data_IF_301289598291
#
_entry.id   IF_301289598291
#
_cell.length_a   1.000
_cell.length_b   1.000
_cell.length_c   1.000
_cell.angle_alpha   90.00
_cell.angle_beta   90.00
_cell.angle_gamma   90.00
#
_symmetry.space_group_name_H-M   'P 1'
#
loop_
_entity.id
_entity.type
_entity.pdbx_description
1 polymer ?
#
# COMPACT_ATOMS: atom_id res chain seq x y z
N UNK A 1 26.41 22.48 14.16
CA UNK A 1 25.66 22.01 14.25
C UNK A 1 25.12 20.83 13.11
N UNK A 2 25.13 19.88 12.72
CA UNK A 2 24.82 19.03 11.78
C UNK A 2 23.82 18.29 11.83
N UNK A 3 22.75 19.00 10.67
CA UNK A 3 21.55 18.67 10.67
C UNK A 3 20.77 17.07 10.01
N UNK A 4 21.16 16.39 10.47
CA UNK A 4 20.98 14.93 10.35
C UNK A 4 19.77 14.15 10.69
N UNK A 5 19.17 13.26 9.65
CA UNK A 5 18.57 12.30 9.66
C UNK A 5 18.27 11.16 10.27
N UNK A 6 17.33 10.75 11.55
CA UNK A 6 17.75 9.21 12.22
C UNK A 6 17.67 7.78 10.90
N UNK A 7 18.87 7.39 11.13
CA UNK A 7 18.72 6.28 9.97
C UNK A 7 17.76 5.19 9.57
N UNK A 8 17.41 5.42 8.33
CA UNK A 8 16.18 4.64 7.17
C UNK A 8 15.20 6.09 7.22
N UNK A 9 15.30 6.92 7.96
CA UNK A 9 13.81 8.06 7.97
C UNK A 9 14.34 8.50 6.71
N UNK A 10 13.55 9.90 6.10
CA UNK A 10 13.41 10.39 4.77
C UNK A 10 12.86 11.76 4.74
N UNK A 11 12.81 12.54 4.45
CA UNK A 11 12.15 13.54 4.39
C UNK A 11 11.20 13.17 2.78
N UNK A 12 9.70 13.57 2.62
CA UNK A 12 9.01 13.09 1.73
C UNK A 12 9.05 14.24 1.03
N UNK A 13 9.40 14.43 -0.48
CA UNK A 13 9.58 15.78 -1.11
C UNK A 13 8.37 15.53 -2.34
N UNK A 14 7.73 16.77 -2.83
CA UNK A 14 6.49 16.93 -3.29
C UNK A 14 5.65 15.90 -4.15
N UNK A 15 7.19 15.72 -5.24
CA UNK A 15 6.28 14.93 -6.40
C UNK A 15 6.16 13.16 -5.53
N UNK A 16 6.87 12.88 -4.67
CA UNK A 16 6.76 11.47 -3.68
C UNK A 16 5.55 11.54 -3.25
N UNK A 17 4.92 12.92 -2.29
CA UNK A 17 3.90 12.81 -2.06
C UNK A 17 2.37 12.96 -2.93
N UNK A 18 2.79 13.73 -4.13
CA UNK A 18 1.73 13.36 -4.50
C UNK A 18 0.97 11.69 -5.33
N UNK A 19 2.81 11.42 -5.26
CA UNK A 19 2.59 9.87 -6.06
C UNK A 19 1.73 9.07 -4.74
N UNK A 20 2.13 9.53 -3.45
CA UNK A 20 1.75 8.86 -2.42
C UNK A 20 0.08 8.93 -2.34
N UNK A 21 -0.02 10.31 -2.72
CA UNK A 21 -1.85 10.61 -2.29
C UNK A 21 -2.59 10.13 -3.40
N UNK A 22 -2.19 9.99 -4.91
CA UNK A 22 -2.66 9.15 -5.77
C UNK A 22 -3.04 8.07 -5.58
N UNK A 23 -2.17 7.38 -5.31
CA UNK A 23 -2.29 5.83 -4.86
C UNK A 23 -3.50 5.85 -3.34
N UNK A 24 -3.44 6.65 -3.01
CA UNK A 24 -3.86 6.86 -1.66
C UNK A 24 -5.96 6.96 -2.36
N UNK A 25 -5.69 7.94 -3.13
CA UNK A 25 -7.21 8.59 -4.13
C UNK A 25 -7.60 7.37 -4.42
N UNK A 26 -6.68 6.37 -5.31
CA UNK A 26 -7.25 5.09 -5.99
C UNK A 26 -7.67 4.33 -5.00
N UNK A 27 -6.75 3.90 -3.57
CA UNK A 27 -7.17 3.14 -2.62
C UNK A 27 -8.52 3.49 -2.29
N UNK A 28 -8.94 4.70 -2.05
CA UNK A 28 -10.31 5.08 -0.94
C UNK A 28 -11.05 4.59 -2.04
N UNK A 29 -11.38 5.52 -3.10
CA UNK A 29 -12.22 5.03 -4.02
C UNK A 29 -12.15 3.75 -4.53
N UNK A 30 -11.34 2.82 -4.59
CA UNK A 30 -11.43 1.48 -4.39
C UNK A 30 -12.24 0.36 -3.58
N UNK A 31 -11.71 1.44 -2.51
CA UNK A 31 -12.46 0.49 -0.54
C UNK A 31 -14.01 0.98 -0.33
N UNK A 32 -14.62 2.36 -1.72
CA UNK A 32 -15.61 2.64 -1.39
C UNK A 32 -16.69 1.68 -2.54
N UNK A 33 -16.01 1.02 -3.86
CA UNK A 33 -16.64 0.56 -4.72
C UNK A 33 -16.58 -0.91 -4.24
N UNK A 34 -15.92 -1.45 -3.03
CA UNK A 34 -16.30 -2.76 -2.54
C UNK A 34 -16.68 -2.58 -1.37
N UNK A 35 -17.20 -1.29 -0.62
CA UNK A 35 -18.53 -1.13 0.08
C UNK A 35 -17.24 -1.27 2.01
N UNK A 36 -15.97 -0.99 1.84
CA UNK A 36 -14.83 -1.36 3.21
C UNK A 36 -14.82 0.38 3.81
N UNK A 37 -15.42 0.17 4.63
CA UNK A 37 -15.57 1.63 6.11
C UNK A 37 -13.73 1.96 5.81
N UNK A 38 -13.43 3.27 5.41
CA UNK A 38 -12.44 3.70 5.84
C UNK A 38 -11.95 4.38 7.16
N UNK A 39 -11.26 3.84 8.27
CA UNK A 39 -10.80 4.19 9.38
C UNK A 39 -9.32 4.06 9.77
N UNK A 40 -8.61 4.91 10.83
CA UNK A 40 -7.48 5.34 10.75
C UNK A 40 -7.19 4.94 11.94
N UNK A 41 -6.68 3.27 12.57
CA UNK A 41 -6.26 2.85 14.01
C UNK A 41 -5.26 3.96 14.51
N UNK A 42 -5.10 3.81 15.90
CA UNK A 42 -3.86 4.57 16.64
C UNK A 42 -2.61 4.40 16.29
N UNK A 43 -1.79 5.40 16.07
CA UNK A 43 -0.52 5.61 15.54
C UNK A 43 0.53 4.94 16.39
N UNK A 44 -0.33 5.27 18.41
CA UNK A 44 0.69 4.49 19.24
C UNK A 44 -0.44 3.37 19.70
N UNK A 45 0.50 2.02 19.85
CA UNK A 45 -0.29 0.92 20.73
C UNK A 45 0.44 0.79 21.86
N UNK A 46 0.01 -0.17 22.65
CA UNK A 46 0.08 -1.05 23.80
C UNK A 46 1.17 -1.96 23.09
N UNK A 47 2.60 -1.63 23.63
CA UNK A 47 3.83 -2.77 23.60
C UNK A 47 2.99 -4.40 23.30
N UNK A 48 2.51 -4.57 24.51
CA UNK A 48 1.66 -5.65 25.10
C UNK A 48 0.58 -6.19 23.59
N UNK A 49 0.18 -5.66 23.16
CA UNK A 49 -0.90 -5.38 21.67
C UNK A 49 -0.27 -5.87 20.45
N UNK A 50 0.92 -5.52 20.23
CA UNK A 50 1.63 -5.76 19.23
C UNK A 50 2.64 -6.76 19.05
N UNK A 51 3.26 -7.62 20.49
CA UNK A 51 3.83 -8.92 20.85
C UNK A 51 2.48 -9.70 20.93
N UNK A 52 1.11 -9.46 21.08
CA UNK A 52 0.15 -10.49 20.93
C UNK A 52 -0.63 -11.18 19.48
N UNK A 53 0.44 -10.27 18.28
CA UNK A 53 0.47 -10.99 16.31
C UNK A 53 1.90 -11.65 16.64
N UNK A 54 2.46 -11.58 17.23
CA UNK A 54 4.56 -11.60 16.39
C UNK A 54 5.19 -12.00 17.89
N UNK A 55 4.93 -12.04 18.85
CA UNK A 55 5.71 -12.89 19.92
C UNK A 55 6.69 -11.40 20.78
N UNK A 56 7.37 -12.18 21.81
CA UNK A 56 8.13 -11.07 22.19
C UNK A 56 9.60 -10.83 21.22
N UNK A 57 9.57 -11.31 20.28
CA UNK A 57 10.29 -10.79 19.47
C UNK A 57 10.53 -9.42 18.33
N UNK A 58 8.80 -8.92 18.38
CA UNK A 58 8.84 -7.98 17.60
C UNK A 58 8.74 -6.46 18.48
N UNK A 59 9.45 -6.35 19.34
CA UNK A 59 10.29 -5.39 20.28
C UNK A 59 11.84 -4.89 19.59
N UNK A 60 12.33 -6.01 19.01
CA UNK A 60 13.85 -5.93 18.06
C UNK A 60 13.42 -4.92 16.64
N UNK A 61 11.86 -5.48 16.46
CA UNK A 61 11.42 -4.44 14.94
C UNK A 61 10.53 -3.38 15.20
N UNK A 62 10.33 -3.06 16.50
CA UNK A 62 9.62 -1.70 17.05
C UNK A 62 10.00 -0.59 17.40
N UNK A 63 9.86 0.39 17.08
CA UNK A 63 9.63 1.72 18.40
C UNK A 63 9.32 2.01 19.16
N UNK A 64 9.95 1.29 20.23
CA UNK A 64 9.13 1.15 22.02
C UNK A 64 9.69 1.86 22.65
N UNK A 65 8.98 2.44 23.45
CA UNK A 65 9.49 3.58 24.55
C UNK A 65 8.33 3.34 25.92
N UNK A 66 8.75 4.35 26.71
CA UNK A 66 7.67 4.00 28.08
C UNK A 66 7.39 5.69 27.80
N UNK A 67 5.79 5.58 28.00
CA UNK A 67 5.47 7.29 28.23
C UNK A 67 5.81 7.82 29.58
N UNK A 68 5.37 9.29 29.47
CA UNK A 68 5.23 9.87 30.83
C UNK A 68 4.23 8.86 31.96
N UNK A 69 3.10 8.18 31.95
CA UNK A 69 2.22 7.27 32.72
C UNK A 69 3.03 6.30 33.04
N UNK A 70 4.21 5.64 32.38
CA UNK A 70 4.77 4.45 32.99
C UNK A 70 4.15 3.17 32.09
N UNK A 71 3.62 3.82 30.79
CA UNK A 71 3.35 2.36 30.24
C UNK A 71 4.20 2.46 28.92
N UNK A 72 4.80 0.88 28.87
CA UNK A 72 5.23 0.65 27.37
C UNK A 72 4.64 0.87 26.25
N UNK A 73 4.63 1.83 24.96
CA UNK A 73 3.92 1.79 24.22
C UNK A 73 4.56 1.44 22.91
N UNK A 74 4.69 1.81 21.72
CA UNK A 74 4.98 1.69 20.67
C UNK A 74 4.57 1.90 19.35
N UNK A 75 5.19 2.68 18.50
CA UNK A 75 5.03 2.82 17.04
C UNK A 75 3.86 1.64 16.13
N UNK A 76 3.15 2.07 15.75
CA UNK A 76 2.37 1.01 14.54
C UNK A 76 3.14 0.48 13.65
N UNK A 77 3.40 -0.43 13.75
CA UNK A 77 4.05 -1.70 12.46
C UNK A 77 3.69 -2.10 11.68
N UNK A 78 2.44 -2.20 11.68
CA UNK A 78 1.34 -2.31 10.30
C UNK A 78 0.10 -1.81 11.27
N UNK A 79 -0.81 -2.10 9.97
CA UNK A 79 -1.94 -1.65 10.21
C UNK A 79 -3.46 -2.30 10.80
N UNK A 80 -2.77 -3.85 10.46
CA UNK A 80 -4.08 -5.13 10.64
C UNK A 80 -4.14 -4.89 11.99
N UNK A 81 -2.97 -4.99 13.12
CA UNK A 81 -3.22 -5.03 14.40
C UNK A 81 -4.15 -4.41 15.10
N UNK A 82 -4.01 -3.00 15.13
CA UNK A 82 -5.00 -1.85 15.46
C UNK A 82 -6.30 -2.13 14.60
N UNK A 83 -6.74 -2.81 13.31
CA UNK A 83 -7.89 -2.95 13.17
C UNK A 83 -8.44 -4.08 13.84
N UNK A 84 -7.81 -5.16 14.08
CA UNK A 84 -8.04 -6.19 14.99
C UNK A 84 -8.56 -6.02 16.34
N UNK A 85 -7.22 -4.95 16.64
CA UNK A 85 -7.86 -4.46 18.18
C UNK A 85 -9.49 -3.95 18.42
N UNK A 86 -9.40 -3.01 17.44
CA UNK A 86 -10.51 -1.96 17.14
C UNK A 86 -11.70 -2.93 17.04
N UNK A 87 -12.04 -3.83 16.29
CA UNK A 87 -13.28 -4.99 15.94
C UNK A 87 -12.97 -5.63 17.43
N UNK A 88 -11.93 -6.09 18.08
CA UNK A 88 -12.22 -7.15 19.46
C UNK A 88 -12.69 -6.62 20.82
N UNK A 89 -12.81 -4.87 20.77
CA UNK A 89 -13.12 -4.43 21.36
C UNK A 89 -14.42 -4.00 21.14
N UNK A 90 -14.69 -3.95 20.16
CA UNK A 90 -16.18 -3.43 19.79
C UNK A 90 -17.41 -4.70 19.27
N UNK A 91 -18.05 -4.74 20.60
CA UNK A 91 -19.24 -5.97 20.35
C UNK A 91 -20.50 -5.33 20.19
N UNK A 92 -20.56 -4.25 20.11
CA UNK A 92 -21.73 -3.45 19.43
C UNK A 92 -21.46 -3.24 17.34
N UNK A 93 -20.67 -3.56 17.20
CA UNK A 93 -20.43 -3.67 15.44
C UNK A 93 -20.98 -4.93 15.04
N UNK A 94 -21.98 -4.41 13.69
CA UNK A 94 -22.73 -5.53 12.65
C UNK A 94 -22.15 -6.50 12.00
N UNK A 95 -21.39 -7.35 12.27
CA UNK A 95 -20.79 -8.59 11.84
C UNK A 95 -21.53 -9.03 10.32
N UNK A 96 -21.05 -9.27 9.22
CA UNK A 96 -19.60 -9.14 8.95
C UNK A 96 -19.47 -7.72 8.74
N UNK A 97 -18.01 -7.27 9.18
CA UNK A 97 -17.62 -5.53 8.69
C UNK A 97 -16.55 -5.60 8.19
N UNK A 98 -16.44 -5.18 6.90
CA UNK A 98 -15.29 -4.53 5.93
C UNK A 98 -15.40 -3.43 6.43
N UNK A 99 -13.49 -3.71 6.54
CA UNK A 99 -12.87 -2.38 6.91
C UNK A 99 -11.50 -1.83 6.29
N UNK A 100 -11.25 -0.58 5.68
CA UNK A 100 -9.84 -0.33 5.08
C UNK A 100 -9.09 0.55 5.93
N UNK A 101 -8.00 0.78 5.63
CA UNK A 101 -6.68 1.88 6.16
C UNK A 101 -5.78 2.12 5.14
N UNK A 102 -5.42 3.47 5.59
CA UNK A 102 -4.42 3.70 4.77
C UNK A 102 -3.50 4.69 5.90
N UNK A 103 -2.28 4.80 5.84
CA UNK A 103 -1.30 5.06 6.90
C UNK A 103 0.08 5.20 7.38
N UNK A 104 0.69 5.98 7.67
CA UNK A 104 2.19 5.59 7.73
C UNK A 104 2.15 4.56 8.78
N UNK A 105 3.81 3.25 8.70
CA UNK A 105 3.63 1.84 9.91
C UNK A 105 5.54 2.63 9.90
N UNK A 106 6.01 2.14 11.21
CA UNK A 106 7.46 2.43 11.36
C UNK A 106 7.58 0.67 11.58
N UNK A 107 8.65 0.57 11.39
CA UNK A 107 9.75 -0.75 11.24
C UNK A 107 10.88 -0.28 11.31
N UNK A 108 11.85 -0.82 12.48
CA UNK A 108 13.12 -0.92 12.75
C UNK A 108 13.93 -1.82 11.79
N UNK A 109 13.56 -1.78 10.23
CA UNK A 109 14.53 -3.11 10.15
C UNK A 109 15.35 -2.47 9.68
N UNK A 110 16.56 -3.39 9.02
CA UNK A 110 17.66 -2.72 7.96
C UNK A 110 17.32 -2.14 6.65
N UNK A 111 17.15 -0.73 7.05
CA UNK A 111 17.03 0.00 5.79
C UNK A 111 17.86 -0.39 4.01
N UNK A 112 17.08 -0.74 3.08
CA UNK A 112 17.08 -0.96 1.73
C UNK A 112 16.91 -0.46 0.74
N UNK A 113 16.84 -0.53 -0.27
CA UNK A 113 15.85 0.24 -1.72
C UNK A 113 14.78 -0.58 -1.74
N UNK A 114 13.97 0.91 -1.33
CA UNK A 114 12.73 0.25 -1.40
C UNK A 114 12.25 -0.02 0.08
N UNK A 115 12.95 -0.09 0.93
CA UNK A 115 12.44 -0.77 2.61
C UNK A 115 13.24 0.48 3.47
N UNK A 116 12.10 1.11 3.65
CA UNK A 116 12.47 2.68 4.48
C UNK A 116 12.29 2.51 6.16
N UNK A 117 12.57 2.45 7.61
CA UNK A 117 11.72 2.63 8.53
C UNK A 117 10.74 2.96 8.67
N UNK A 118 10.22 4.25 8.32
CA UNK A 118 8.82 5.04 7.90
C UNK A 118 8.80 4.70 6.53
N UNK A 119 7.38 3.87 6.08
CA UNK A 119 6.10 3.88 5.07
C UNK A 119 5.43 4.12 4.91
N UNK A 120 4.44 4.40 3.85
CA UNK A 120 2.86 4.24 3.75
C UNK A 120 2.71 2.37 3.59
N UNK A 121 1.43 2.35 4.26
CA UNK A 121 0.43 0.76 4.45
C UNK A 121 -0.86 1.31 3.95
N UNK A 122 -1.54 0.57 3.02
CA UNK A 122 -2.66 0.38 2.69
C UNK A 122 -3.29 -1.09 3.52
N UNK A 123 -4.23 -1.28 4.12
CA UNK A 123 -5.18 -2.26 4.37
C UNK A 123 -6.14 -2.73 4.44
N UNK A 124 -6.88 -3.67 3.97
CA UNK A 124 -8.32 -4.29 3.37
C UNK A 124 -8.39 -5.46 4.58
N UNK A 125 -9.33 -5.49 5.15
CA UNK A 125 -9.52 -6.75 6.45
C UNK A 125 -11.91 -6.76 6.51
N UNK A 126 -11.46 -8.20 6.24
CA UNK A 126 -13.37 -8.38 6.63
C UNK A 126 -13.28 -9.26 7.65
N UNK A 127 -13.94 -8.70 8.74
CA UNK A 127 -14.20 -9.87 9.75
C UNK A 127 -15.53 -9.92 10.25
N UNK A 128 -15.71 -11.29 10.80
CA UNK A 128 -17.00 -12.16 10.97
C UNK A 128 -17.59 -12.63 10.52
N UNK A 129 -16.45 -13.16 9.06
CA UNK A 129 -17.04 -14.40 8.00
C UNK A 129 -15.89 -15.26 7.94
N UNK A 130 -16.61 -16.59 8.34
CA UNK A 130 -15.83 -18.12 8.31
C UNK A 130 -15.80 -18.64 6.46
N UNK A 131 -16.75 -18.02 5.78
CA UNK A 131 -16.55 -18.34 4.45
C UNK A 131 -15.80 -17.87 3.62
N UNK A 132 -15.16 -18.77 2.80
CA UNK A 132 -14.14 -18.65 1.51
C UNK A 132 -14.55 -17.34 0.61
N UNK A 133 -15.76 -17.14 0.49
CA UNK A 133 -16.61 -15.53 -0.69
C UNK A 133 -15.68 -14.76 0.41
N UNK A 134 -14.98 -14.63 1.87
CA UNK A 134 -15.04 -13.19 2.22
C UNK A 134 -13.21 -13.27 1.83
N UNK A 135 -12.55 -14.59 1.52
CA UNK A 135 -11.06 -14.48 1.19
C UNK A 135 -11.28 -14.18 -0.69
N UNK A 136 -12.04 -14.80 -1.30
CA UNK A 136 -12.24 -14.40 -2.73
C UNK A 136 -12.24 -12.80 -2.94
N UNK A 137 -13.26 -12.24 -1.92
CA UNK A 137 -13.71 -10.68 -2.16
C UNK A 137 -12.00 -9.92 -1.63
N UNK A 138 -11.43 -10.45 -0.84
CA UNK A 138 -9.98 -9.80 -0.48
C UNK A 138 -9.35 -10.05 -1.68
N UNK A 139 -9.42 -10.93 -2.26
CA UNK A 139 -8.21 -11.06 -3.41
C UNK A 139 -8.63 -10.58 -4.58
N UNK A 140 -10.33 -10.31 -4.65
CA UNK A 140 -10.59 -9.75 -5.74
C UNK A 140 -10.34 -8.08 -5.47
N UNK A 141 -10.40 -7.65 -4.53
CA UNK A 141 -10.08 -6.20 -4.52
C UNK A 141 -9.02 -5.57 -4.88
N UNK A 142 -7.93 -6.61 -4.29
CA UNK A 142 -6.09 -6.74 -4.34
C UNK A 142 -6.27 -6.73 -5.94
N UNK A 143 -6.37 -7.57 -7.09
CA UNK A 143 -6.49 -7.99 -8.12
C UNK A 143 -6.82 -6.26 -9.07
N UNK A 144 -8.35 -5.80 -8.33
CA UNK A 144 -8.89 -4.80 -9.25
C UNK A 144 -8.50 -3.43 -8.95
N UNK A 145 -7.72 -3.27 -7.54
CA UNK A 145 -6.73 -1.88 -7.23
C UNK A 145 -5.52 -1.60 -8.07
N UNK A 146 -5.20 -3.46 -7.91
CA UNK A 146 -3.32 -2.81 -8.63
C UNK A 146 -3.96 -3.04 -10.46
N UNK A 147 -4.64 -3.71 -10.69
CA UNK A 147 -4.75 -3.11 -12.36
C UNK A 147 -5.34 -1.59 -12.42
N UNK A 148 -6.61 -0.89 -11.43
CA UNK A 148 -7.18 0.07 -11.45
C UNK A 148 -5.45 1.28 -11.42
N UNK A 149 -4.31 0.68 -10.67
CA UNK A 149 -3.37 1.51 -10.52
C UNK A 149 -2.06 1.14 -11.61
N UNK A 150 -2.60 0.34 -13.00
CA UNK A 150 -2.25 -0.21 -14.34
C UNK A 150 -0.62 -1.34 -13.99
N UNK A 151 -1.14 -1.94 -12.58
CA UNK A 151 0.01 -2.74 -12.54
C UNK A 151 -0.73 -4.14 -13.09
N UNK A 152 0.01 -4.87 -13.90
CA UNK A 152 -0.58 -6.31 -14.44
C UNK A 152 0.23 -7.40 -12.98
N UNK A 153 -0.64 -8.00 -12.34
CA UNK A 153 0.18 -9.03 -11.06
C UNK A 153 -0.65 -9.96 -11.32
N UNK A 154 0.49 -10.95 -10.97
CA UNK A 154 -0.33 -12.49 -10.55
C UNK A 154 -0.48 -12.51 -8.97
N UNK A 155 -1.85 -13.45 -8.94
CA UNK A 155 -1.67 -13.76 -7.61
C UNK A 155 -1.92 -15.11 -7.10
N UNK A 156 -0.57 -15.86 -6.48
CA UNK A 156 -0.27 -17.04 -6.32
C UNK A 156 -0.84 -17.08 -4.60
N UNK A 157 -1.71 -18.26 -4.63
CA UNK A 157 -2.15 -18.63 -3.88
C UNK A 157 -1.99 -20.06 -3.33
N UNK A 158 -2.11 -19.96 -1.98
CA UNK A 158 -1.35 -21.52 -0.73
C UNK A 158 -2.70 -21.69 0.00
N UNK A 159 -2.77 -22.67 0.77
CA UNK A 159 -3.50 -23.03 1.89
C UNK A 159 -2.53 -23.46 3.24
N UNK A 160 -2.56 -22.75 4.00
CA UNK A 160 -1.68 -23.26 5.08
C UNK A 160 -1.85 -24.79 5.53
N UNK A 161 -3.07 -25.19 5.58
CA UNK A 161 -3.75 -26.50 6.11
C UNK A 161 -3.05 -27.85 4.91
N UNK A 162 -2.86 -27.32 3.85
CA UNK A 162 -2.00 -28.04 2.48
C UNK A 162 -0.86 -28.79 2.73
N UNK A 163 -0.26 -27.51 3.59
CA UNK A 163 0.92 -27.92 4.11
C UNK A 163 1.31 -28.74 5.15
N UNK A 164 0.61 -27.93 6.05
CA UNK A 164 0.84 -29.12 7.13
C UNK A 164 0.02 -30.43 7.26
N UNK A 165 -0.96 -30.62 6.52
CA UNK A 165 -1.75 -32.21 6.09
C UNK A 165 -0.25 -32.71 5.51
N UNK A 166 0.40 -32.58 4.63
CA UNK A 166 1.50 -33.02 4.03
C UNK A 166 2.67 -33.39 5.31
N UNK A 167 2.57 -32.68 5.63
CA UNK A 167 4.29 -33.19 6.69
C UNK A 167 3.69 -33.83 7.38
N UNK A 168 2.19 -34.08 8.09
CA UNK A 168 1.69 -35.20 8.81
C UNK A 168 1.53 -36.28 8.26
N UNK A 169 0.86 -36.40 7.10
CA UNK A 169 0.29 -37.28 6.13
C UNK A 169 1.09 -38.24 5.81
N UNK A 170 2.35 -37.58 5.09
CA UNK A 170 3.38 -38.02 4.03
C UNK A 170 4.77 -38.25 4.89
N UNK A 171 5.23 -37.51 5.71
CA UNK A 171 6.49 -37.25 6.64
C UNK A 171 6.31 -38.04 7.63
N UNK A 172 4.95 -37.95 8.09
CA UNK A 172 5.17 -38.27 9.80
C UNK A 172 5.47 -36.72 11.13
N UNK A 173 5.40 -35.99 10.22
CA UNK A 173 5.80 -34.76 11.58
C UNK A 173 4.66 -34.13 11.79
N UNK A 174 4.47 -34.33 13.26
CA UNK A 174 3.19 -33.51 14.26
C UNK A 174 3.80 -33.02 15.01
N UNK A 175 4.77 -32.57 15.23
CA UNK A 175 5.42 -31.66 16.34
C UNK A 175 5.39 -30.17 15.57
N UNK A 176 4.52 -29.47 16.48
CA UNK A 176 4.05 -28.09 16.05
C UNK A 176 5.97 -27.09 15.78
N UNK A 177 7.02 -27.71 16.38
CA UNK A 177 8.30 -26.70 16.23
C UNK A 177 8.97 -27.15 15.17
N UNK A 178 8.86 -28.31 14.75
CA UNK A 178 9.32 -29.30 13.64
C UNK A 178 8.55 -28.56 12.90
N UNK A 179 7.31 -28.15 12.51
CA UNK A 179 6.14 -27.74 11.18
C UNK A 179 6.40 -26.33 10.92
N UNK A 180 6.30 -26.24 12.31
CA UNK A 180 7.24 -24.27 12.00
C UNK A 180 8.20 -23.94 11.46
N UNK A 181 9.61 -24.98 11.93
CA UNK A 181 11.01 -25.11 11.29
C UNK A 181 10.62 -24.82 9.71
N UNK A 182 9.71 -26.43 9.66
CA UNK A 182 9.99 -26.25 7.80
C UNK A 182 9.50 -25.53 7.56
N UNK A 183 8.35 -24.53 7.97
CA UNK A 183 7.71 -23.81 6.99
C UNK A 183 8.84 -22.53 6.60
N UNK A 184 9.14 -21.89 7.81
CA UNK A 184 10.53 -21.37 8.04
C UNK A 184 11.63 -21.09 6.86
N UNK A 185 11.62 -22.94 6.87
CA UNK A 185 12.62 -23.03 5.71
C UNK A 185 12.29 -22.95 4.49
N UNK A 186 11.22 -23.14 4.09
CA UNK A 186 10.49 -23.04 2.84
C UNK A 186 10.21 -20.96 2.30
N UNK A 187 10.03 -20.70 3.53
CA UNK A 187 9.99 -18.91 3.15
C UNK A 187 11.01 -18.40 2.68
N UNK A 188 12.32 -19.07 3.38
CA UNK A 188 13.44 -18.55 2.31
C UNK A 188 14.07 -18.95 1.15
N UNK A 189 12.93 -20.01 0.49
CA UNK A 189 13.36 -20.69 -1.48
C UNK A 189 13.33 -19.11 -1.87
N UNK A 190 12.54 -17.99 -1.69
CA UNK A 190 12.54 -16.73 -2.81
C UNK A 190 13.71 -16.34 -2.78
N UNK A 191 14.67 -16.26 -1.58
CA UNK A 191 16.02 -16.22 -1.63
C UNK A 191 17.62 -16.83 -1.50
N UNK A 192 17.37 -17.91 -1.43
CA UNK A 192 18.22 -19.21 -0.99
C UNK A 192 17.72 -19.90 -1.85
N UNK A 193 18.61 -21.19 -2.45
CA UNK A 193 18.85 -22.36 -3.39
C UNK A 193 18.52 -23.38 -2.14
N UNK A 194 17.47 -24.31 -2.82
CA UNK A 194 17.31 -25.76 -1.65
C UNK A 194 18.31 -26.37 -1.28
N UNK A 195 19.63 -26.41 -1.98
CA UNK A 195 20.94 -26.85 -1.25
C UNK A 195 21.13 -26.26 -0.31
N UNK A 196 20.97 -24.48 -0.59
CA UNK A 196 21.76 -24.03 0.77
C UNK A 196 20.76 -23.97 1.78
N UNK A 197 19.04 -24.23 1.50
CA UNK A 197 18.32 -24.05 3.01
C UNK A 197 18.96 -25.41 3.79
N UNK A 198 18.75 -26.69 2.57
CA UNK A 198 18.81 -27.96 3.44
C UNK A 198 20.24 -28.24 4.53
N UNK A 199 21.33 -26.82 3.56
CA UNK A 199 22.54 -27.40 4.48
C UNK A 199 22.36 -26.04 5.77
N UNK A 200 21.75 -24.86 5.66
CA UNK A 200 21.51 -24.18 7.40
C UNK A 200 20.63 -24.71 7.68
N UNK A 201 19.73 -26.04 7.93
CA UNK A 201 19.02 -26.49 8.44
C UNK A 201 18.90 -28.01 8.79
N UNK A 202 20.11 -28.64 8.58
CA UNK A 202 20.81 -29.81 8.82
C UNK A 202 20.84 -30.36 10.09
N UNK A 203 20.96 -29.00 11.18
CA UNK A 203 21.12 -29.60 12.77
C UNK A 203 19.65 -29.65 13.72
N UNK A 204 18.63 -29.19 12.83
CA UNK A 204 17.65 -28.88 13.34
C UNK A 204 16.49 -29.96 12.91
N UNK A 205 16.35 -30.29 11.40
CA UNK A 205 15.23 -31.00 10.56
C UNK A 205 16.26 -32.01 10.45
N UNK A 206 15.37 -32.97 9.72
CA UNK A 206 15.56 -34.63 8.62
C UNK A 206 16.10 -33.76 7.70
N UNK A 207 17.17 -33.84 7.10
CA UNK A 207 17.44 -33.25 5.47
C UNK A 207 16.79 -33.91 4.39
N UNK A 208 16.00 -35.36 4.62
CA UNK A 208 15.03 -36.13 3.51
C UNK A 208 14.14 -35.63 3.76
N UNK A 209 13.64 -35.50 4.55
CA UNK A 209 11.88 -35.25 5.03
C UNK A 209 11.72 -33.62 4.46
N UNK A 210 12.83 -32.33 4.76
CA UNK A 210 13.29 -31.54 4.36
C UNK A 210 13.21 -31.46 2.72
N UNK A 211 13.66 -32.16 1.91
CA UNK A 211 14.34 -32.01 0.74
C UNK A 211 12.40 -32.13 -0.03
N UNK A 212 12.19 -33.39 0.67
CA UNK A 212 10.79 -34.16 -0.04
C UNK A 212 9.77 -32.74 0.52
N UNK A 213 9.69 -32.16 1.24
CA UNK A 213 8.69 -30.60 0.94
C UNK A 213 9.46 -29.89 0.60
N UNK A 214 10.38 -29.31 0.16
CA UNK A 214 11.04 -28.70 -0.51
C UNK A 214 10.15 -29.01 -2.12
N UNK A 215 10.76 -30.29 -2.47
CA UNK A 215 9.80 -30.74 -3.79
C UNK A 215 8.40 -30.52 -4.06
N UNK A 216 7.75 -30.57 -2.73
CA UNK A 216 6.42 -30.59 -2.47
C UNK A 216 5.63 -29.10 -3.14
N UNK A 217 6.26 -28.00 -2.24
CA UNK A 217 6.12 -26.84 -2.26
C UNK A 217 6.42 -25.97 -3.69
N UNK A 218 7.61 -26.89 -4.56
CA UNK A 218 7.91 -26.64 -5.60
C UNK A 218 6.72 -26.74 -6.90
N UNK A 219 5.91 -27.44 -6.24
CA UNK A 219 4.62 -27.32 -7.53
C UNK A 219 4.18 -26.61 -7.30
N UNK A 220 3.30 -25.84 -8.32
CA UNK A 220 2.65 -24.64 -8.83
C UNK A 220 2.50 -24.52 -10.03
N UNK A 221 1.51 -23.45 -10.71
CA UNK A 221 0.91 -23.64 -11.36
C UNK A 221 -0.75 -23.44 -11.72
N UNK A 222 -1.36 -23.53 -13.01
CA UNK A 222 -2.57 -22.92 -13.20
C UNK A 222 -3.62 -23.88 -12.28
N UNK A 223 -4.91 -23.04 -11.42
CA UNK A 223 -5.71 -24.16 -10.76
C UNK A 223 -6.03 -25.42 -11.21
N UNK A 224 -6.91 -25.37 -12.49
CA UNK A 224 -7.11 -26.70 -13.06
C UNK A 224 -6.64 -27.54 -13.02
N UNK A 225 -5.00 -27.48 -13.44
CA UNK A 225 -3.94 -28.42 -13.25
C UNK A 225 -3.71 -29.02 -12.17
N UNK A 226 -3.29 -27.78 -10.98
CA UNK A 226 -3.05 -28.32 -9.62
C UNK A 226 -4.03 -28.84 -8.86
N UNK A 227 -5.12 -28.65 -9.12
CA UNK A 227 -6.35 -29.31 -7.89
C UNK A 227 -7.00 -30.30 -8.36
N UNK A 228 -6.79 -30.80 -10.15
CA UNK A 228 -6.66 -32.23 -10.07
C UNK A 228 -5.67 -33.37 -9.67
N UNK A 229 -4.95 -32.85 -9.02
CA UNK A 229 -3.27 -34.22 -8.57
C UNK A 229 -4.34 -34.78 -7.55
N UNK A 230 -3.74 -35.83 -7.75
CA UNK A 230 -4.32 -37.60 -6.99
C UNK A 230 -3.91 -37.10 -5.37
N UNK A 231 -2.63 -36.47 -5.26
CA UNK A 231 -2.13 -36.24 -4.00
C UNK A 231 -3.19 -35.42 -3.54
N UNK A 232 -3.52 -33.77 -3.73
CA UNK A 232 -3.65 -32.86 -3.53
C UNK A 232 -5.42 -33.37 -2.82
N UNK A 233 -5.62 -34.38 -3.24
CA UNK A 233 -7.73 -35.29 -3.09
C UNK A 233 -7.60 -35.57 -1.41
N UNK A 234 -6.29 -36.21 -1.06
CA UNK A 234 -6.01 -36.18 0.09
C UNK A 234 -6.03 -35.79 1.23
N UNK A 235 -6.15 -34.38 1.05
CA UNK A 235 -6.24 -33.46 2.35
C UNK A 235 -7.33 -32.56 2.11
N UNK A 236 -7.79 -32.56 3.42
CA UNK A 236 -9.04 -31.55 3.14
C UNK A 236 -9.39 -30.08 3.20
N UNK A 237 -7.98 -29.43 3.22
CA UNK A 237 -7.56 -28.14 2.65
C UNK A 237 -8.24 -27.86 1.42
N UNK A 238 -7.75 -28.73 0.61
CA UNK A 238 -7.45 -28.91 -0.66
C UNK A 238 -9.36 -28.50 -1.14
N UNK A 239 -10.30 -29.23 -0.49
CA UNK A 239 -11.68 -29.32 -0.62
C UNK A 239 -11.97 -26.94 -0.48
N UNK A 240 -11.61 -26.46 0.91
CA UNK A 240 -11.36 -25.05 0.90
C UNK A 240 -11.13 -24.16 -0.02
N UNK A 241 -9.77 -24.60 -0.77
CA UNK A 241 -9.39 -24.10 -1.95
C UNK A 241 -9.27 -24.29 -3.18
N UNK A 242 -10.49 -25.50 -3.72
CA UNK A 242 -11.19 -25.95 -4.60
C UNK A 242 -12.25 -24.43 -4.88
N UNK A 243 -13.21 -24.81 -3.62
CA UNK A 243 -14.22 -23.64 -3.28
C UNK A 243 -13.70 -21.97 -3.57
N UNK A 244 -12.32 -21.65 -3.07
CA UNK A 244 -12.16 -20.54 -3.04
C UNK A 244 -11.55 -20.03 -4.62
N UNK A 245 -11.47 -21.00 -5.62
CA UNK A 245 -11.29 -20.73 -7.07
C UNK A 245 -12.33 -20.79 -7.78
N UNK A 246 -13.49 -21.61 -7.37
CA UNK A 246 -14.65 -21.77 -8.25
C UNK A 246 -15.49 -19.92 -7.72
N UNK A 247 -15.54 -19.43 -6.59
CA UNK A 247 -15.57 -18.38 -6.36
C UNK A 247 -14.84 -17.43 -7.33
N UNK A 248 -13.69 -17.35 -7.00
CA UNK A 248 -12.96 -16.15 -7.92
C UNK A 248 -12.96 -16.27 -9.21
N UNK A 249 -13.19 -17.79 -9.67
CA UNK A 249 -13.68 -18.01 -11.18
C UNK A 249 -14.68 -17.25 -11.71
N UNK A 250 -16.39 -17.53 -10.66
CA UNK A 250 -17.32 -16.60 -10.88
C UNK A 250 -17.10 -15.58 -10.89
N UNK A 251 -16.38 -14.63 -10.02
CA UNK A 251 -15.87 -13.01 -10.06
C UNK A 251 -15.27 -12.82 -11.52
N UNK A 252 -14.64 -13.37 -12.17
CA UNK A 252 -14.15 -13.28 -13.04
C UNK A 252 -12.31 -12.68 -13.07
N UNK A 253 -11.98 -13.20 -12.08
CA UNK A 253 -10.47 -12.89 -11.42
C UNK A 253 -9.67 -13.86 -12.18
N UNK A 254 -8.69 -13.10 -12.73
CA UNK A 254 -7.43 -12.97 -13.91
C UNK A 254 -6.08 -13.60 -13.23
N UNK A 255 -5.47 -14.07 -13.82
CA UNK A 255 -3.91 -13.87 -13.88
C UNK A 255 -3.41 -14.93 -12.30
N UNK A 256 -4.47 -15.90 -11.63
CA UNK A 256 -3.92 -16.42 -10.32
C UNK A 256 -3.73 -17.61 -10.78
N UNK A 257 -2.67 -18.08 -9.86
CA UNK A 257 -1.69 -19.42 -9.84
C UNK A 257 -2.12 -20.05 -8.33
N UNK A 258 -1.63 -21.70 -8.24
CA UNK A 258 -1.54 -22.06 -7.18
C UNK A 258 -0.14 -22.40 -6.67
N UNK A 259 0.62 -21.57 -5.32
CA UNK A 259 1.63 -21.39 -5.06
C UNK A 259 1.76 -22.04 -3.80
N UNK A 260 2.21 -23.15 -3.57
CA UNK A 260 2.65 -23.88 -2.09
C UNK A 260 3.85 -23.58 -1.92
N UNK A 261 4.97 -22.07 -2.35
CA UNK A 261 5.77 -21.77 -1.76
C UNK A 261 5.26 -20.93 -1.06
N UNK A 262 4.11 -20.36 -1.09
CA UNK A 262 3.70 -18.95 -0.41
C UNK A 262 3.42 -19.50 1.35
N UNK A 263 4.56 -19.46 1.74
CA UNK A 263 4.47 -19.28 3.34
C UNK A 263 4.38 -18.23 4.17
N UNK A 264 3.59 -17.24 3.42
CA UNK A 264 3.78 -15.88 4.77
C UNK A 264 3.06 -16.01 6.20
N UNK A 265 3.80 -15.15 6.88
CA UNK A 265 2.88 -14.20 8.51
C UNK A 265 2.60 -16.01 9.22
N UNK A 266 3.71 -17.06 8.87
CA UNK A 266 3.72 -18.13 9.88
C UNK A 266 3.09 -18.30 11.61
N UNK A 267 3.53 -17.02 12.23
CA UNK A 267 2.62 -17.16 13.18
C UNK A 267 1.50 -16.96 13.49
N UNK A 268 0.31 -15.93 12.52
CA UNK A 268 -0.78 -15.88 12.35
C UNK A 268 -1.80 -16.48 11.44
N UNK A 269 -1.31 -16.33 10.19
CA UNK A 269 -2.13 -16.93 9.60
C UNK A 269 -3.11 -18.65 9.53
N UNK A 270 -3.70 -18.85 8.97
CA UNK A 270 -4.63 -20.07 9.82
C UNK A 270 -5.38 -20.79 8.76
N UNK A 271 -5.28 -20.13 7.24
CA UNK A 271 -5.99 -21.01 6.08
C UNK A 271 -5.37 -20.23 4.80
N UNK A 272 -5.87 -19.52 4.09
CA UNK A 272 -5.85 -19.50 2.59
C UNK A 272 -4.66 -18.31 3.02
N UNK A 273 -3.90 -18.18 2.16
CA UNK A 273 -2.88 -17.37 2.52
C UNK A 273 -2.50 -17.05 0.76
N UNK A 274 -1.91 -15.68 0.77
CA UNK A 274 -1.95 -15.24 -1.02
C UNK A 274 -0.56 -14.20 -1.01
N UNK A 275 -0.24 -14.14 -2.08
CA UNK A 275 0.88 -13.11 -2.77
C UNK A 275 0.71 -12.13 -4.18
N UNK A 276 0.41 -10.72 -4.23
CA UNK A 276 0.30 -10.50 -5.52
C UNK A 276 2.01 -9.84 -5.85
N UNK A 277 2.48 -10.15 -7.30
CA UNK A 277 3.71 -10.06 -7.53
C UNK A 277 3.63 -9.90 -9.16
N UNK A 278 4.02 -8.55 -9.57
CA UNK A 278 4.29 -8.46 -11.23
C UNK A 278 5.47 -8.78 -11.41
N UNK A 279 4.92 -9.54 -12.41
CA UNK A 279 6.21 -10.72 -13.05
C UNK A 279 7.09 -9.68 -13.41
N UNK A 280 7.61 -8.57 -13.97
CA UNK A 280 8.61 -7.56 -15.10
C UNK A 280 9.53 -7.37 -13.62
N UNK A 281 9.01 -6.96 -12.25
CA UNK A 281 9.83 -6.66 -11.38
C UNK A 281 10.08 -7.52 -10.91
N UNK A 282 11.46 -7.01 -10.18
CA UNK A 282 12.82 -7.38 -9.17
C UNK A 282 12.24 -7.70 -7.46
N UNK A 283 11.38 -6.40 -7.63
CA UNK A 283 10.62 -5.72 -6.07
C UNK A 283 10.77 -6.56 -5.19
N UNK A 284 9.90 -8.00 -5.59
CA UNK A 284 9.00 -9.21 -4.91
C UNK A 284 7.34 -9.08 -4.85
N UNK A 285 6.82 -9.69 -3.56
CA UNK A 285 5.60 -9.54 -3.40
C UNK A 285 5.25 -7.93 -3.25
N UNK A 286 4.24 -7.09 -3.17
CA UNK A 286 3.69 -6.04 -3.57
C UNK A 286 2.50 -6.08 -2.41
N UNK A 287 2.02 -7.32 -2.55
CA UNK A 287 0.63 -7.18 -1.33
C UNK A 287 0.64 -8.37 -0.75
N UNK A 288 0.35 -8.81 0.08
CA UNK A 288 0.18 -9.79 0.94
C UNK A 288 -1.04 -9.92 1.68
N UNK A 289 -1.48 -11.24 1.99
CA UNK A 289 -2.92 -11.41 2.60
C UNK A 289 -3.18 -12.92 3.00
N UNK A 290 -4.67 -13.23 3.69
CA UNK A 290 -5.12 -14.20 3.53
C UNK A 290 -6.06 -14.29 5.02
N UNK A 291 -6.46 -15.58 5.31
CA UNK A 291 -6.78 -15.59 6.65
C UNK A 291 -6.30 -15.77 7.73
N UNK A 292 -6.78 -15.57 8.84
CA UNK A 292 -5.74 -15.52 10.48
C UNK A 292 -6.58 -15.29 11.38
N UNK A 293 -7.63 -16.16 11.54
CA UNK A 293 -8.37 -16.00 13.04
C UNK A 293 -7.84 -15.95 13.94
N UNK A 294 -6.65 -16.91 14.18
CA UNK A 294 -5.52 -16.83 15.50
C UNK A 294 -5.74 -15.53 16.21
N UNK A 295 -5.02 -14.05 15.16
CA UNK A 295 -4.77 -13.02 15.97
C UNK A 295 -6.11 -12.39 16.40
N UNK A 296 -7.18 -12.67 16.55
CA UNK A 296 -8.99 -12.16 17.27
C UNK A 296 -8.78 -13.00 18.50
N UNK A 297 -8.42 -14.49 18.25
CA UNK A 297 -8.65 -15.38 19.77
C UNK A 297 -7.59 -14.69 20.37
N UNK A 298 -6.54 -14.07 19.94
CA UNK A 298 -5.33 -13.76 20.85
C UNK A 298 -5.98 -12.21 21.72
N UNK A 299 -6.98 -11.57 20.92
CA UNK A 299 -7.58 -10.47 21.63
C UNK A 299 -8.95 -10.72 22.07
N UNK A 300 -9.46 -12.41 22.02
CA UNK A 300 -10.43 -12.71 23.18
C UNK A 300 -11.61 -12.86 22.51
N UNK A 301 -11.13 -12.96 20.81
CA UNK A 301 -12.57 -12.98 20.35
C UNK A 301 -12.45 -14.52 18.94
N UNK A 302 -12.75 -15.29 19.95
CA UNK A 302 -13.04 -16.77 19.23
C UNK A 302 -13.91 -16.98 17.96
N UNK A 303 -14.77 -16.16 18.35
CA UNK A 303 -16.22 -16.36 17.51
C UNK A 303 -15.87 -14.88 16.27
N UNK A 304 -14.97 -14.27 16.31
CA UNK A 304 -14.46 -13.33 14.93
C UNK A 304 -13.34 -14.04 14.19
N UNK A 305 -14.14 -14.39 13.07
CA UNK A 305 -12.94 -15.14 11.75
C UNK A 305 -12.42 -13.41 11.28
N UNK A 306 -11.32 -13.47 10.92
CA UNK A 306 -10.84 -12.73 9.50
C UNK A 306 -9.92 -13.05 8.77
N UNK A 307 -9.87 -11.93 7.50
CA UNK A 307 -9.27 -12.38 6.45
C UNK A 307 -9.23 -11.13 5.87
N UNK A 308 -7.56 -11.04 5.22
CA UNK A 308 -7.60 -9.58 4.74
C UNK A 308 -6.13 -9.35 4.34
N UNK A 309 -5.78 -8.33 3.31
CA UNK A 309 -4.30 -8.02 2.65
C UNK A 309 -3.54 -6.40 3.25
N UNK A 310 -2.50 -6.46 3.06
CA UNK A 310 -1.84 -5.58 3.15
C UNK A 310 -0.78 -5.13 2.12
N UNK A 311 -0.84 -3.93 1.82
CA UNK A 311 0.43 -3.76 0.78
C UNK A 311 1.19 -2.24 1.01
N UNK A 312 2.14 -2.56 0.93
CA UNK A 312 3.53 -1.57 0.87
C UNK A 312 3.80 -0.39 -0.56
N UNK A 313 3.18 0.89 -0.41
CA UNK A 313 2.92 1.80 -1.25
C UNK A 313 4.04 2.32 -2.32
N UNK A 314 5.27 2.41 -1.52
CA UNK A 314 6.58 2.52 -1.83
C UNK A 314 7.07 1.40 -2.82
N UNK A 315 6.68 0.09 -2.28
CA UNK A 315 6.76 -0.86 -3.27
C UNK A 315 5.99 -0.80 -4.54
N UNK A 316 4.61 -0.42 -4.96
CA UNK A 316 3.75 0.06 -5.65
C UNK A 316 4.14 0.96 -6.42
N UNK A 317 4.55 2.13 -6.04
CA UNK A 317 5.26 3.30 -6.47
C UNK A 317 6.64 2.70 -7.79
N UNK A 318 7.45 2.05 -6.48
CA UNK A 318 9.08 1.53 -7.55
C UNK A 318 8.51 0.51 -8.57
N UNK A 319 7.09 -0.47 -8.61
CA UNK A 319 6.73 -0.91 -9.81
C UNK A 319 5.81 -0.62 -10.56
N UNK A 320 5.12 0.75 -10.39
CA UNK A 320 4.75 1.52 -11.65
C UNK A 320 6.01 2.31 -11.93
N UNK A 321 7.40 2.43 -11.72
CA UNK A 321 8.03 2.84 -12.08
C UNK A 321 8.23 3.22 -13.63
N UNK A 322 8.94 4.21 -14.41
CA UNK A 322 7.68 4.97 -15.73
C UNK A 322 6.47 4.44 -16.30
N UNK A 323 5.35 3.96 -15.57
CA UNK A 323 4.22 4.19 -15.93
C UNK A 323 3.46 4.71 -15.06
N UNK A 324 3.92 5.29 -14.10
CA UNK A 324 3.15 6.57 -13.55
C UNK A 324 3.00 7.97 -14.81
N UNK A 325 2.07 8.02 -15.51
CA UNK A 325 1.43 9.29 -15.91
C UNK A 325 2.15 10.17 -15.25
N UNK A 326 3.14 11.37 -15.53
CA UNK A 326 2.53 12.41 -14.72
C UNK A 326 1.67 12.74 -14.59
N UNK A 327 1.48 12.82 -13.09
CA UNK A 327 0.23 13.08 -12.37
C UNK A 327 -0.40 14.42 -12.76
N UNK A 328 -1.08 15.60 -13.57
CA UNK A 328 -1.07 16.70 -14.07
C UNK A 328 -1.08 17.87 -13.30
N UNK A 329 0.36 18.24 -13.08
CA UNK A 329 0.00 19.42 -12.09
C UNK A 329 -1.03 20.40 -12.82
N UNK A 330 -1.84 20.78 -11.62
CA UNK A 330 -2.75 22.13 -12.02
C UNK A 330 -2.00 22.89 -13.19
N UNK A 331 -2.09 23.89 -14.03
CA UNK A 331 -1.11 24.53 -14.77
C UNK A 331 -1.39 25.94 -13.49
N UNK A 332 0.19 26.15 -13.65
CA UNK A 332 0.46 27.42 -12.49
C UNK A 332 0.68 28.62 -13.84
N UNK A 333 -0.43 29.68 -13.19
CA UNK A 333 -0.24 31.11 -13.56
C UNK A 333 0.27 31.87 -12.92
N UNK A 334 0.99 32.53 -13.81
CA UNK A 334 2.21 33.72 -12.59
C UNK A 334 1.50 34.88 -13.30
N UNK A 335 1.14 36.29 -11.90
CA UNK A 335 0.84 37.14 -12.24
C UNK A 335 2.23 38.08 -11.79
N UNK A 336 2.60 38.81 -12.72
CA UNK A 336 3.69 39.73 -12.84
C UNK A 336 2.93 41.20 -13.02
N UNK A 337 3.82 42.19 -12.20
CA UNK A 337 3.87 43.32 -11.79
C UNK A 337 4.90 44.38 -12.03
N UNK A 338 5.02 45.96 -12.54
CA UNK A 338 6.21 46.22 -12.66
C UNK A 338 6.68 47.33 -11.44
N UNK A 339 5.65 47.56 -10.57
CA UNK A 339 5.57 48.81 -9.34
C UNK A 339 4.72 48.24 -8.42
N UNK A 340 5.44 49.35 -7.17
CA UNK A 340 4.62 48.90 -5.89
C UNK A 340 2.86 49.51 -5.85
N UNK A 341 2.65 50.52 -7.15
CA UNK A 341 1.35 50.58 -7.50
C UNK A 341 0.18 49.81 -7.94
N UNK A 342 1.33 48.95 -9.13
CA UNK A 342 0.64 47.49 -9.47
C UNK A 342 0.51 46.82 -8.96
N UNK A 343 1.14 46.21 -7.74
CA UNK A 343 1.51 45.63 -7.14
C UNK A 343 -0.18 44.93 -6.11
N UNK A 344 -0.28 46.06 -5.79
CA UNK A 344 -2.37 46.25 -5.10
C UNK A 344 -3.15 45.52 -6.01
N UNK A 345 -3.33 45.94 -7.36
CA UNK A 345 -4.28 45.23 -8.36
C UNK A 345 -3.95 43.92 -8.79
N UNK A 346 -1.91 43.59 -9.25
CA UNK A 346 -2.12 42.02 -9.23
C UNK A 346 -2.27 41.21 -7.68
N UNK A 347 -2.22 41.66 -6.86
CA UNK A 347 -2.88 40.66 -5.71
C UNK A 347 -4.29 40.56 -5.31
N UNK A 348 -5.25 41.78 -6.28
CA UNK A 348 -6.38 41.65 -6.72
C UNK A 348 -7.14 40.43 -7.77
N UNK A 349 -5.90 40.52 -8.36
CA UNK A 349 -6.51 39.77 -9.36
C UNK A 349 -5.86 38.11 -9.18
N UNK A 350 -4.76 38.00 -8.38
CA UNK A 350 -4.30 36.77 -7.72
C UNK A 350 -5.25 36.06 -7.01
N UNK A 351 -5.86 36.97 -6.24
CA UNK A 351 -7.36 36.82 -5.14
C UNK A 351 -8.20 35.89 -6.16
N UNK A 352 -8.51 36.74 -7.26
CA UNK A 352 -9.70 36.47 -8.06
C UNK A 352 -9.73 35.26 -8.86
N UNK A 353 -8.35 35.35 -9.62
CA UNK A 353 -7.84 33.75 -10.01
C UNK A 353 -8.22 32.36 -9.22
N UNK A 354 -7.64 32.40 -8.08
CA UNK A 354 -7.57 31.64 -6.78
C UNK A 354 -8.77 30.89 -6.33
N UNK A 355 -10.10 32.64 -6.37
CA UNK A 355 -11.20 31.77 -6.09
C UNK A 355 -12.39 31.50 -7.47
N UNK A 356 -11.31 31.08 -8.43
CA UNK A 356 -12.11 30.17 -9.71
C UNK A 356 -11.37 29.37 -9.60
N UNK A 357 -10.44 28.71 -9.18
CA UNK A 357 -9.81 27.28 -8.71
C UNK A 357 -8.42 27.85 -9.29
N UNK A 358 -7.58 28.65 -9.73
CA UNK A 358 -6.74 28.39 -10.62
C UNK A 358 -5.25 27.93 -9.41
N UNK A 359 -4.53 27.81 -9.94
CA UNK A 359 -2.92 27.52 -9.51
C UNK A 359 -2.15 28.67 -10.00
N UNK A 360 -2.33 29.40 -8.57
CA UNK A 360 -1.36 31.03 -8.68
C UNK A 360 -0.42 31.44 -7.59
N UNK A 361 0.52 31.79 -8.48
CA UNK A 361 1.87 32.36 -8.17
C UNK A 361 2.26 33.80 -8.63
N UNK A 362 2.94 34.49 -7.91
CA UNK A 362 3.13 35.75 -7.85
C UNK A 362 4.67 36.23 -7.50
N UNK A 363 5.53 37.37 -7.39
CA UNK A 363 6.78 37.72 -6.80
C UNK A 363 6.30 38.45 -5.38
N UNK A 364 7.07 37.81 -4.36
CA UNK A 364 6.53 37.74 -3.17
C UNK A 364 7.33 39.09 -2.35
N UNK A 365 9.06 39.25 -3.47
CA UNK A 365 9.95 39.44 -2.93
C UNK A 365 9.86 40.98 -3.43
N UNK A 366 9.12 41.73 -4.62
CA UNK A 366 9.14 42.85 -5.39
C UNK A 366 10.08 43.43 -6.19
N UNK A 367 10.63 41.95 -6.57
CA UNK A 367 11.58 41.91 -7.81
C UNK A 367 11.36 42.46 -9.08
N UNK A 368 12.35 43.02 -9.84
CA UNK A 368 11.84 43.63 -11.29
C UNK A 368 11.26 42.39 -11.81
N UNK A 369 10.44 43.24 -12.70
CA UNK A 369 9.38 42.40 -14.21
C UNK A 369 10.02 41.22 -14.38
N UNK A 370 11.66 41.75 -14.89
CA UNK A 370 12.37 40.94 -16.09
C UNK A 370 12.62 39.36 -15.17
N UNK A 371 13.00 39.59 -13.57
CA UNK A 371 13.14 38.63 -12.65
C UNK A 371 12.22 37.93 -12.48
N UNK A 372 10.72 38.27 -12.41
CA UNK A 372 9.56 37.27 -12.24
C UNK A 372 9.09 36.53 -13.49
N UNK A 373 9.18 37.30 -14.67
CA UNK A 373 9.34 36.27 -15.68
C UNK A 373 10.17 35.06 -15.93
N UNK A 374 11.91 35.25 -15.50
CA UNK A 374 12.74 34.11 -15.12
C UNK A 374 11.88 33.23 -14.35
N UNK A 375 11.46 34.06 -13.14
CA UNK A 375 10.98 33.07 -11.97
C UNK A 375 9.83 31.98 -12.72
N UNK A 376 9.21 33.12 -13.60
CA UNK A 376 7.66 31.82 -13.40
C UNK A 376 8.03 31.51 -15.15
N UNK A 377 9.14 31.46 -15.58
CA UNK A 377 9.69 30.17 -16.54
C UNK A 377 10.07 29.25 -16.13
N UNK A 378 10.87 29.38 -14.94
CA UNK A 378 11.88 28.10 -13.83
C UNK A 378 10.55 27.48 -13.01
N UNK A 379 9.44 28.24 -12.76
CA UNK A 379 8.21 27.16 -12.48
C UNK A 379 7.48 26.17 -13.40
N UNK A 380 7.52 26.76 -14.75
CA UNK A 380 7.07 25.87 -16.21
C UNK A 380 5.60 26.69 -15.81
N UNK A 381 5.06 27.84 -15.79
CA UNK A 381 3.80 28.80 -15.94
C UNK A 381 3.04 28.41 -17.06
N UNK A 382 2.43 28.38 -17.22
CA UNK A 382 1.36 28.22 -18.34
C UNK A 382 1.00 29.19 -18.93
N UNK A 383 0.87 29.87 -18.29
CA UNK A 383 0.73 31.41 -18.35
C UNK A 383 1.31 32.57 -17.63
N UNK A 384 1.49 33.53 -18.08
CA UNK A 384 2.34 35.04 -17.22
C UNK A 384 0.78 36.23 -17.71
N UNK A 385 0.61 36.47 -16.72
CA UNK A 385 -0.83 37.57 -16.53
C UNK A 385 -0.03 38.69 -16.22
N UNK A 386 -0.06 39.76 -16.87
CA UNK A 386 0.71 41.04 -16.74
C UNK A 386 0.08 42.04 -15.97
N UNK A 387 0.02 42.69 -15.08
CA UNK A 387 -1.18 43.62 -14.57
C UNK A 387 -0.15 44.96 -15.10
N UNK A 388 -0.67 45.84 -15.46
CA UNK A 388 -0.46 47.18 -15.63
C UNK A 388 -1.41 47.98 -15.56
N UNK A 389 -1.32 49.47 -14.26
CA UNK A 389 -1.70 50.14 -13.74
C UNK A 389 -3.01 50.95 -14.55
N UNK A 390 -3.10 50.86 -15.88
CA UNK A 390 -4.01 51.83 -17.14
C UNK A 390 -4.57 50.58 -17.53
N UNK A 391 -4.15 49.41 -17.86
CA UNK A 391 -5.28 48.11 -18.43
C UNK A 391 -6.11 47.79 -17.09
N UNK A 392 -5.46 47.48 -16.26
CA UNK A 392 -6.35 46.78 -15.39
C UNK A 392 -7.45 48.11 -14.52
N UNK A 393 -7.11 49.08 -14.63
CA UNK A 393 -8.64 50.82 -14.39
C UNK A 393 -9.58 50.48 -15.44
N UNK A 394 -8.90 49.88 -16.63
CA UNK A 394 -10.65 49.35 -17.70
C UNK A 394 -10.61 48.25 -17.85
N UNK A 395 -10.46 47.70 -16.77
CA UNK A 395 -11.08 46.11 -16.46
C UNK A 395 -10.37 44.74 -17.61
N UNK A 396 -9.00 45.44 -17.75
CA UNK A 396 -8.24 44.17 -19.20
C UNK A 396 -6.66 44.06 -18.00
N UNK A 397 -6.48 42.88 -18.97
CA UNK A 397 -4.81 42.76 -18.46
C UNK A 397 -4.12 42.13 -19.69
N UNK A 398 -3.22 41.78 -19.54
CA UNK A 398 -2.34 41.25 -20.76
C UNK A 398 -1.38 39.89 -20.25
N UNK A 399 -1.65 38.68 -21.02
CA UNK A 399 -1.99 37.50 -20.72
C UNK A 399 -1.19 36.77 -22.15
N UNK A 400 0.34 36.41 -21.59
CA UNK A 400 1.42 35.85 -22.16
C UNK A 400 1.49 34.62 -21.98
N UNK A 401 1.42 33.42 -23.65
CA UNK A 401 1.29 32.17 -23.75
C UNK A 401 2.57 32.13 -24.07
N UNK A 402 3.73 31.24 -23.66
CA UNK A 402 4.56 30.91 -24.87
C UNK A 402 5.01 32.70 -25.34
N UNK A 403 5.22 32.27 -26.91
CA UNK A 403 5.74 33.50 -27.42
C UNK A 403 4.45 34.64 -28.20
N UNK A 404 2.83 34.36 -27.27
CA UNK A 404 2.24 34.63 -27.59
C UNK A 404 1.42 36.07 -26.70
N UNK A 405 0.81 37.19 -26.97
CA UNK A 405 0.40 37.92 -26.13
C UNK A 405 -1.00 38.36 -26.77
N UNK A 406 -1.87 38.34 -25.33
CA UNK A 406 -2.97 38.88 -25.87
C UNK A 406 -3.47 39.86 -24.80
N UNK A 407 -4.28 41.19 -25.11
CA UNK A 407 -5.60 41.96 -23.54
C UNK A 407 -7.03 40.70 -23.63
N UNK A 408 -6.73 40.49 -22.05
CA UNK A 408 -8.17 39.82 -22.01
C UNK A 408 -8.88 40.70 -20.70
N UNK A 409 -10.11 40.72 -21.57
CA UNK A 409 -11.03 40.90 -19.89
C UNK A 409 -10.46 40.31 -18.26
N UNK A 410 -10.93 41.18 -17.56
CA UNK A 410 -10.60 40.39 -16.40
C UNK A 410 -11.93 39.37 -15.64
N UNK A 411 -13.17 39.69 -16.42
CA UNK A 411 -14.34 39.45 -16.14
C UNK A 411 -14.49 37.88 -16.83
N UNK A 412 -13.71 37.77 -18.04
CA UNK A 412 -13.48 36.85 -18.53
C UNK A 412 -12.50 36.34 -18.49
N UNK A 413 -11.60 36.20 -17.82
CA UNK A 413 -10.21 35.92 -17.86
C UNK A 413 -10.26 34.09 -17.58
N UNK A 414 -11.35 33.26 -16.50
CA UNK A 414 -11.45 32.62 -16.56
C UNK A 414 -11.96 31.71 -18.00
N UNK A 415 -12.50 32.29 -18.79
CA UNK A 415 -13.15 31.11 -19.71
C UNK A 415 -12.15 31.36 -20.89
N UNK A 416 -11.20 32.05 -20.96
CA UNK A 416 -10.18 32.16 -21.63
C UNK A 416 -8.95 31.06 -21.51
N UNK A 417 -8.74 31.34 -19.76
CA UNK A 417 -7.86 30.10 -19.20
C UNK A 417 -8.27 29.08 -19.48
N UNK A 418 -9.39 28.58 -19.09
CA UNK A 418 -10.08 27.06 -19.44
C UNK A 418 -9.64 26.76 -20.65
N UNK A 419 -10.07 27.36 -21.96
CA UNK A 419 -9.17 27.38 -23.51
C UNK A 419 -7.66 26.75 -23.17
N UNK A 420 -6.94 27.11 -22.55
CA UNK A 420 -5.65 26.98 -22.69
C UNK A 420 -4.94 25.89 -21.38
N UNK A 421 -5.87 25.57 -20.93
CA UNK A 421 -5.30 24.43 -19.57
C UNK A 421 -5.99 23.03 -20.02
#
# INVERSE_FOLDING_TARGET
>A
MKLDLPRGMKDLQYEELRNISHIRDKFVETAEIFDFNLIEPSTLELLSTLEAKSGPSIIEETYSFTDKGGRNIALRFDLTIGLSRFVSMRRDLKLPIKLSSFGGVWRYDEPQLGRYRYFHQWDIEIFGSANVDADAEVIEFVSFFLRKLGIDCVIAINHRGILEEYLSKFLGITDNSIVSEMLRAVDKLSKKSSEQIINEYTDRLDSNSLQKFIEFVSFNGPPEKILHDDTLRAFESSNTLSMLFDSLKSRQAKNITVDFSVVRGLDYYSGIVFEAKEPSSHIGSLVGGGRYDKLTETFGRKDLHATGAAGGVERILTAMNGKLKKIPHRPLIYVAYGSQKEKTHALELVSILRNLGYSVDYDINNRTINKQFHDASLKNALAIVIVSLDEFKKGIVTIKTGVKEQKQSITEIGKYLDQII
#
